data_IF_378545103487
#
_entry.id   IF_378545103487
#
_cell.length_a   1.000
_cell.length_b   1.000
_cell.length_c   1.000
_cell.angle_alpha   90.00
_cell.angle_beta   90.00
_cell.angle_gamma   90.00
#
_symmetry.space_group_name_H-M   'P 1'
#
loop_
_entity.id
_entity.type
_entity.pdbx_description
1 polymer ?
#
# COMPACT_ATOMS: atom_id res chain seq x y z
N UNK A 1 3.92 25.61 -14.13
CA UNK A 1 4.38 24.60 -13.46
C UNK A 1 3.81 23.59 -12.64
N UNK A 2 4.26 22.72 -13.40
CA UNK A 2 3.71 21.10 -12.41
C UNK A 2 4.31 21.03 -11.16
N UNK A 3 3.70 21.24 -10.22
CA UNK A 3 4.17 21.28 -8.92
C UNK A 3 3.67 19.72 -8.74
N UNK A 4 4.29 18.98 -7.31
CA UNK A 4 4.23 17.90 -6.66
C UNK A 4 3.66 18.41 -5.31
N UNK A 5 2.67 16.94 -5.52
CA UNK A 5 1.52 17.76 -3.63
C UNK A 5 1.91 16.62 -2.73
N UNK A 6 1.84 17.28 -1.65
CA UNK A 6 2.38 16.17 -0.36
C UNK A 6 0.81 15.88 0.01
N UNK A 7 1.33 14.51 0.57
CA UNK A 7 -0.44 13.94 1.02
C UNK A 7 0.06 12.93 2.07
N UNK A 8 -0.49 13.57 3.06
CA UNK A 8 -0.74 12.90 5.03
C UNK A 8 -2.07 12.61 4.99
N UNK A 9 -2.29 11.83 5.85
CA UNK A 9 -3.42 11.54 6.73
C UNK A 9 -3.17 10.46 7.92
N UNK A 10 -3.75 10.98 9.29
CA UNK A 10 -3.55 10.30 10.11
C UNK A 10 -4.47 8.72 9.77
N UNK A 11 -5.18 8.80 9.15
CA UNK A 11 -5.63 7.30 8.65
C UNK A 11 -5.05 6.24 8.44
N UNK A 12 -3.65 6.67 8.19
CA UNK A 12 -2.70 5.69 7.81
C UNK A 12 -1.46 5.98 8.53
N UNK A 13 -0.69 4.84 8.54
CA UNK A 13 0.81 4.76 9.72
C UNK A 13 1.81 6.51 8.90
N UNK A 14 2.17 6.97 9.84
CA UNK A 14 3.28 7.97 9.55
C UNK A 14 4.08 7.34 8.60
N UNK A 15 5.08 7.84 8.15
CA UNK A 15 6.76 7.04 7.60
C UNK A 15 7.60 6.46 8.21
N UNK A 16 7.68 5.08 8.01
CA UNK A 16 8.04 4.06 8.92
C UNK A 16 9.43 4.51 9.82
N UNK A 17 9.45 4.90 11.17
CA UNK A 17 10.61 5.08 12.02
C UNK A 17 10.69 6.19 11.67
N UNK A 18 10.29 7.34 11.49
CA UNK A 18 10.20 8.57 11.11
C UNK A 18 11.31 8.43 9.91
N UNK A 19 11.62 7.95 9.21
CA UNK A 19 12.28 8.06 7.23
C UNK A 19 11.81 8.73 6.74
N UNK A 20 12.64 9.52 5.68
CA UNK A 20 12.24 11.05 5.05
C UNK A 20 11.64 10.33 3.96
N UNK A 21 10.31 10.35 3.77
CA UNK A 21 9.68 10.18 2.68
C UNK A 21 7.78 10.68 3.40
N UNK A 22 7.40 11.10 2.30
CA UNK A 22 5.88 11.02 2.45
C UNK A 22 4.81 9.76 2.23
N UNK A 23 3.72 10.04 2.64
CA UNK A 23 2.62 8.52 2.22
C UNK A 23 2.47 8.81 0.67
N UNK A 24 2.36 9.41 0.33
CA UNK A 24 2.14 9.69 -1.50
C UNK A 24 2.34 10.94 -1.96
N UNK A 25 2.18 11.09 -2.69
CA UNK A 25 2.89 12.17 -3.63
C UNK A 25 1.61 12.25 -4.84
N UNK A 26 0.93 13.14 -5.04
CA UNK A 26 0.32 13.35 -6.57
C UNK A 26 1.22 14.53 -7.56
N UNK A 27 0.87 14.29 -8.70
CA UNK A 27 1.80 14.56 -9.11
C UNK A 27 1.06 14.34 -10.53
N UNK A 28 0.63 16.09 -11.61
CA UNK A 28 -0.32 15.71 -12.88
C UNK A 28 -1.86 15.17 -12.58
N UNK A 29 -1.64 13.76 -13.63
CA UNK A 29 -3.14 12.96 -13.00
C UNK A 29 -2.72 11.86 -12.12
N UNK A 30 -1.48 12.01 -11.55
CA UNK A 30 -1.46 10.58 -10.66
C UNK A 30 -1.37 10.77 -9.33
N UNK A 31 -1.09 9.51 -8.47
CA UNK A 31 -0.72 9.98 -6.96
C UNK A 31 -0.03 7.98 -6.97
N UNK A 32 1.20 8.90 -6.27
CA UNK A 32 1.74 7.58 -6.58
C UNK A 32 2.34 7.67 -4.89
N UNK A 33 1.73 6.40 -4.14
CA UNK A 33 1.90 5.72 -3.06
C UNK A 33 3.27 5.20 -2.48
N UNK A 34 3.65 5.47 -1.79
CA UNK A 34 4.79 4.68 -0.86
C UNK A 34 4.71 3.44 -0.55
N UNK A 35 5.11 2.24 -0.69
CA UNK A 35 4.78 0.82 0.30
C UNK A 35 4.31 1.32 1.25
N UNK A 36 3.34 0.54 1.65
CA UNK A 36 2.18 -0.09 3.04
C UNK A 36 2.84 -1.05 3.05
N UNK A 37 2.44 -1.26 4.48
CA UNK A 37 3.11 -1.92 5.48
C UNK A 37 1.85 -2.77 6.57
N UNK A 38 1.80 -3.85 6.91
CA UNK A 38 0.58 -4.15 7.68
C UNK A 38 0.61 -4.05 9.02
N UNK A 39 0.39 -2.70 9.59
CA UNK A 39 0.00 -1.91 10.82
C UNK A 39 -0.69 -1.06 10.47
N UNK A 40 -1.35 -0.52 11.89
CA UNK A 40 -2.54 0.51 11.76
C UNK A 40 -1.37 1.37 12.30
N UNK A 41 -2.29 2.80 12.12
CA UNK A 41 -1.88 3.82 12.26
C UNK A 41 -1.61 3.73 13.89
N UNK A 42 -0.66 4.40 14.65
CA UNK A 42 -0.52 4.38 15.94
C UNK A 42 -0.23 2.94 16.63
N UNK A 43 0.22 1.74 15.94
CA UNK A 43 0.70 0.76 16.36
C UNK A 43 2.21 0.41 15.83
N UNK A 44 2.73 -0.48 16.71
CA UNK A 44 3.98 -0.23 16.73
C UNK A 44 4.61 -1.84 16.28
N UNK A 45 3.20 -2.60 16.10
CA UNK A 45 3.71 -4.09 15.89
C UNK A 45 2.67 -4.47 14.74
N UNK A 46 3.16 -5.70 13.65
CA UNK A 46 2.47 -5.93 12.62
C UNK A 46 1.35 -6.55 12.82
N UNK A 47 0.26 -7.00 12.08
CA UNK A 47 -0.79 -7.91 12.51
C UNK A 47 -0.28 -9.41 12.01
N UNK A 48 -0.75 -10.17 12.52
CA UNK A 48 -0.30 -11.86 12.60
C UNK A 48 -0.81 -12.51 11.14
N UNK A 49 0.05 -13.04 10.01
CA UNK A 49 -0.50 -14.25 8.99
C UNK A 49 -0.68 -12.49 8.08
N UNK A 50 -0.74 -13.57 6.66
CA UNK A 50 -0.59 -12.44 5.68
C UNK A 50 -2.17 -12.67 4.85
N UNK A 51 -2.82 -13.19 5.52
CA UNK A 51 -4.58 -12.01 5.39
C UNK A 51 -4.56 -10.74 6.15
N UNK A 52 -4.52 -10.83 7.43
CA UNK A 52 -4.50 -9.86 7.91
C UNK A 52 -3.18 -8.85 7.86
N UNK A 53 -2.61 -8.76 7.85
CA UNK A 53 -1.52 -7.87 6.96
C UNK A 53 -1.82 -7.65 5.95
N UNK A 54 -2.32 -8.44 4.92
CA UNK A 54 -2.98 -7.74 3.23
C UNK A 54 -4.04 -6.68 3.55
N UNK A 55 -4.81 -7.07 4.82
CA UNK A 55 -6.33 -6.52 5.15
C UNK A 55 -5.74 -5.01 5.39
N UNK A 56 -4.70 -4.80 6.41
CA UNK A 56 -4.59 -3.61 6.97
C UNK A 56 -3.91 -2.79 5.90
N UNK A 57 -2.90 -3.31 5.14
CA UNK A 57 -2.07 -3.04 3.99
C UNK A 57 -3.13 -1.91 2.80
N UNK A 58 -4.13 -2.94 2.12
CA UNK A 58 -4.89 -2.51 1.58
C UNK A 58 -5.96 -1.16 2.34
N UNK A 59 -6.06 -1.46 3.70
CA UNK A 59 -7.05 -0.61 4.06
C UNK A 59 -6.07 1.09 4.33
N UNK A 60 -5.24 1.00 4.66
CA UNK A 60 -3.54 2.08 4.42
C UNK A 60 -3.90 2.59 3.33
N UNK A 61 -3.81 1.63 2.40
CA UNK A 61 -3.56 2.15 0.75
C UNK A 61 -4.72 3.15 0.41
N UNK A 62 -5.78 2.62 0.89
CA UNK A 62 -7.26 3.24 0.69
C UNK A 62 -7.57 4.88 1.26
N UNK A 63 -7.43 4.50 2.60
CA UNK A 63 -6.84 6.17 3.22
C UNK A 63 -6.49 7.30 2.36
N UNK A 64 -4.85 6.82 2.44
CA UNK A 64 -3.93 7.32 1.13
C UNK A 64 -4.51 7.93 0.45
N UNK A 65 -5.31 6.89 -0.85
CA UNK A 65 -6.05 7.43 -1.70
C UNK A 65 -7.14 8.42 -1.73
N UNK A 66 -7.78 8.68 -0.81
CA UNK A 66 -9.18 9.11 -0.48
C UNK A 66 -8.97 10.34 -0.28
N UNK A 67 -7.80 10.56 0.81
CA UNK A 67 -6.68 11.46 1.45
C UNK A 67 -6.46 12.24 0.10
N UNK A 68 -6.04 11.87 -1.40
CA UNK A 68 -5.35 12.83 -2.62
C UNK A 68 -6.91 12.53 -3.24
N UNK A 69 -8.05 11.99 -3.07
CA UNK A 69 -9.18 12.41 -3.67
C UNK A 69 -9.05 11.12 -4.83
N UNK A 70 -8.48 10.36 -4.63
CA UNK A 70 -8.37 9.02 -5.54
C UNK A 70 -9.47 8.25 -4.82
N UNK A 71 -8.73 6.80 -4.98
CA UNK A 71 -9.27 5.70 -4.79
C UNK A 71 -8.73 4.02 -4.75
N UNK A 72 -9.38 3.31 -4.08
CA UNK A 72 -8.41 2.27 -4.91
C UNK A 72 -9.77 1.29 -5.80
N UNK A 73 -10.49 1.86 -7.04
CA UNK A 73 -11.01 1.54 -7.82
C UNK A 73 -10.53 2.28 -9.12
N UNK A 74 -9.59 3.27 -8.24
CA UNK A 74 -8.51 4.77 -9.28
C UNK A 74 -7.24 3.74 -9.87
N UNK A 75 -6.48 2.25 -8.97
CA UNK A 75 -5.25 1.86 -9.11
C UNK A 75 -5.04 1.50 -10.25
N UNK A 76 -3.96 2.28 -10.87
CA UNK A 76 -3.56 1.79 -12.00
C UNK A 76 -2.54 0.85 -12.02
N UNK A 77 -1.64 0.76 -11.45
CA UNK A 77 -0.17 -0.32 -11.05
C UNK A 77 -0.12 -0.04 -9.70
N UNK A 78 0.02 -1.76 -9.52
CA UNK A 78 0.68 -1.91 -7.80
C UNK A 78 1.69 -2.62 -8.14
N UNK A 79 2.56 -2.62 -7.04
CA UNK A 79 4.03 -3.69 -6.80
C UNK A 79 3.54 -4.49 -5.38
N UNK A 80 3.80 -5.73 -5.54
CA UNK A 80 3.75 -6.61 -4.11
C UNK A 80 5.15 -6.99 -3.63
N UNK A 81 5.45 -6.89 -2.53
CA UNK A 81 6.39 -7.37 -2.37
C UNK A 81 6.13 -8.27 -0.67
N UNK A 82 6.67 -9.74 -1.42
CA UNK A 82 6.48 -10.27 -0.09
C UNK A 82 7.19 -11.26 0.58
N UNK A 83 8.00 -11.68 1.73
CA UNK A 83 8.93 -12.24 2.52
C UNK A 83 8.89 -13.79 2.12
N UNK A 84 7.39 -14.00 1.26
CA UNK A 84 7.93 -15.47 1.25
C UNK A 84 6.62 -15.48 0.15
N UNK A 85 7.22 -16.19 -0.88
CA UNK A 85 6.07 -16.03 -2.06
C UNK A 85 5.26 -17.24 -2.19
N UNK A 86 5.35 -18.37 -1.00
CA UNK A 86 4.40 -18.92 -0.32
C UNK A 86 2.83 -18.36 -0.27
N UNK A 87 2.87 -17.04 0.21
CA UNK A 87 2.11 -16.69 0.52
C UNK A 87 1.31 -15.73 -0.63
N UNK A 88 2.07 -16.11 -1.55
CA UNK A 88 1.26 -15.61 -2.74
C UNK A 88 -0.62 -15.83 -3.03
N UNK A 89 -0.62 -17.19 -2.86
CA UNK A 89 -2.43 -17.42 -2.68
C UNK A 89 -3.43 -16.68 -1.53
N UNK A 90 -2.77 -16.96 -0.20
CA UNK A 90 -3.16 -16.23 0.73
C UNK A 90 -3.51 -14.97 0.51
N UNK A 91 -2.34 -13.97 -0.41
CA UNK A 91 -2.32 -12.19 0.16
C UNK A 91 -3.53 -11.66 -1.27
N UNK A 92 -3.28 -13.13 -2.42
CA UNK A 92 -4.33 -13.04 -3.76
C UNK A 92 -5.64 -13.00 -3.19
N UNK A 93 -5.89 -13.44 -2.39
CA UNK A 93 -7.43 -13.93 -1.85
C UNK A 93 -8.29 -12.72 -1.19
N UNK A 94 -7.15 -12.01 -0.38
CA UNK A 94 -7.58 -10.48 0.17
C UNK A 94 -7.57 -9.44 -0.56
N UNK A 95 -6.68 -9.85 -1.55
CA UNK A 95 -6.47 -8.64 -2.70
C UNK A 95 -7.41 -8.32 -3.53
N UNK A 96 -7.92 -9.58 -4.13
CA UNK A 96 -9.11 -9.71 -4.81
C UNK A 96 -10.12 -8.98 -4.78
N UNK A 97 -10.51 -8.92 -3.34
CA UNK A 97 -12.03 -7.97 -2.78
C UNK A 97 -11.50 -6.74 -2.72
N UNK A 98 -10.61 -6.28 -2.84
CA UNK A 98 -10.17 -4.71 -2.65
C UNK A 98 -10.20 -4.59 -4.03
N UNK A 99 -9.55 -4.82 -4.86
CA UNK A 99 -9.20 -4.31 -6.13
C UNK A 99 -10.39 -4.47 -7.46
N UNK A 100 -11.59 -5.12 -6.93
CA UNK A 100 -12.36 -5.09 -7.66
C UNK A 100 -12.53 -6.52 -9.06
N UNK A 101 -13.38 -5.61 -10.06
CA UNK A 101 -13.21 -6.30 -11.52
C UNK A 101 -12.61 -5.77 -12.61
N UNK A 102 -11.80 -4.65 -11.85
CA UNK A 102 -11.00 -3.68 -13.26
C UNK A 102 -9.56 -4.07 -12.21
N UNK A 103 -8.86 -4.81 -12.14
CA UNK A 103 -7.87 -4.75 -11.51
C UNK A 103 -6.96 -4.16 -11.89
N UNK A 104 -5.99 -3.67 -11.14
CA UNK A 104 -4.81 -2.56 -11.46
C UNK A 104 -3.66 -3.20 -12.12
N UNK A 105 -2.84 -3.33 -13.60
CA UNK A 105 -1.30 -3.88 -13.90
C UNK A 105 -0.98 -3.86 -11.96
N UNK A 106 -0.01 -5.17 -11.94
CA UNK A 106 0.93 -5.68 -10.81
C UNK A 106 2.10 -6.55 -11.30
N UNK A 107 2.98 -6.66 -10.61
CA UNK A 107 3.51 -7.22 -10.19
C UNK A 107 4.41 -7.73 -8.87
N UNK A 108 4.45 -8.76 -8.83
CA UNK A 108 4.74 -9.53 -7.48
C UNK A 108 5.75 -9.97 -7.06
N UNK A 109 6.84 -9.85 -6.29
CA UNK A 109 7.58 -10.30 -6.09
C UNK A 109 8.42 -10.91 -4.67
N UNK A 110 9.15 -12.08 -4.74
CA UNK A 110 9.94 -12.60 -3.34
C UNK A 110 10.71 -10.94 -2.96
N UNK A 111 10.82 -10.70 -1.61
CA UNK A 111 12.29 -9.93 -1.45
C UNK A 111 13.14 -10.50 -0.76
N UNK A 112 14.43 -9.92 -0.36
CA UNK A 112 15.56 -10.47 0.24
C UNK A 112 15.20 -10.57 1.97
N UNK A 113 14.13 -9.21 2.20
CA UNK A 113 13.95 -8.84 3.71
C UNK A 113 13.19 -7.76 3.69
N UNK A 114 12.00 -7.66 4.67
CA UNK A 114 10.97 -6.79 5.11
C UNK A 114 11.48 -6.44 6.27
N UNK A 115 10.95 -5.37 6.87
CA UNK A 115 10.83 -5.37 7.80
C UNK A 115 10.45 -6.42 9.17
N UNK A 116 11.24 -6.35 9.88
CA UNK A 116 10.84 -7.54 11.12
C UNK A 116 9.19 -7.62 11.01
N UNK A 117 8.87 -8.73 11.00
CA UNK A 117 7.44 -9.10 11.05
C UNK A 117 6.30 -8.49 9.69
N UNK A 118 7.02 -7.86 8.67
CA UNK A 118 6.55 -7.72 8.07
C UNK A 118 6.43 -9.23 7.04
N UNK A 119 5.40 -9.01 6.60
CA UNK A 119 5.21 -10.48 5.49
C UNK A 119 4.51 -9.88 3.83
N UNK A 120 4.41 -8.79 3.75
CA UNK A 120 3.54 -7.92 2.42
C UNK A 120 3.81 -6.57 2.83
N UNK A 121 4.54 -5.90 1.69
CA UNK A 121 4.94 -4.35 1.52
C UNK A 121 3.95 -4.33 -0.09
N UNK A 122 3.06 -3.22 0.24
CA UNK A 122 2.39 -2.95 -1.10
C UNK A 122 2.38 -1.31 -1.32
N UNK A 123 3.07 -1.25 -2.90
CA UNK A 123 3.18 0.45 -3.58
C UNK A 123 2.13 0.78 -4.59
N UNK A 124 2.01 2.27 -4.84
CA UNK A 124 0.45 1.81 -5.78
C UNK A 124 1.22 3.17 -6.70
N UNK A 125 0.48 3.12 -8.14
CA UNK A 125 -0.08 4.31 -8.73
C UNK A 125 -1.13 4.20 -8.88
N UNK A 126 -2.30 5.43 -8.79
CA UNK A 126 -3.74 5.83 -8.86
C UNK A 126 -3.74 6.78 -9.93
N UNK A 127 -4.82 7.11 -10.50
CA UNK A 127 -4.93 8.44 -11.14
C UNK A 127 -5.97 9.18 -10.18
N UNK A 128 -6.58 10.46 -10.08
CA UNK A 128 -7.15 11.56 -9.61
C UNK A 128 -8.56 11.37 -10.57
#
# INVERSE_FOLDING_TARGET
MADKEVIRTEKAPAPFQGAPYSQAIASGSFVFVAGQLGWKPGETTFAEGIAEQTEIVLANMRAILEEAGSGLDKLVKTTVFLQNLDDFGGMNEVYARHVGDRPPARSTVEVAKLPSGALVEIEAIAHL
#
